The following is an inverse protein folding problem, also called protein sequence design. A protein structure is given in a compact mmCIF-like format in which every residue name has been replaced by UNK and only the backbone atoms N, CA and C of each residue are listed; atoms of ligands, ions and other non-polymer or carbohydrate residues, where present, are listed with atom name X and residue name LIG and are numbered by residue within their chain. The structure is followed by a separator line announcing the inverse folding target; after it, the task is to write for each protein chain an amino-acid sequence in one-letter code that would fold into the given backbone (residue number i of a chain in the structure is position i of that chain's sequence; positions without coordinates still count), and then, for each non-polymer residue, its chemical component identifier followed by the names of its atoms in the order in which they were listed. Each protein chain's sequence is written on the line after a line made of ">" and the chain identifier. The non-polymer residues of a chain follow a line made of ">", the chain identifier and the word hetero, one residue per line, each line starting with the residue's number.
data_IF_727710720174
#
_entry.id   IF_727710720174
#
_cell.length_a   1.000
_cell.length_b   1.000
_cell.length_c   1.000
_cell.angle_alpha   90.00
_cell.angle_beta   90.00
_cell.angle_gamma   90.00
#
_symmetry.space_group_name_H-M   'P 1'
#
loop_
_entity.id
_entity.type
_entity.pdbx_description
1 polymer ?
#
# COMPACT_ATOMS: atom_id res chain seq x y z
N UNK A 1 -38.12 -9.08 -45.03
CA UNK A 1 -38.78 -9.40 -43.55
C UNK A 1 -38.82 -10.93 -43.25
N UNK A 2 -37.99 -11.98 -43.44
CA UNK A 2 -37.62 -13.03 -43.11
C UNK A 2 -35.96 -13.51 -42.66
N UNK A 3 -35.67 -12.24 -41.64
CA UNK A 3 -33.99 -12.85 -41.73
C UNK A 3 -34.16 -12.00 -40.29
N UNK A 4 -35.33 -11.96 -39.33
CA UNK A 4 -35.09 -11.43 -38.12
C UNK A 4 -36.12 -12.49 -37.15
N UNK A 5 -36.63 -13.57 -37.35
CA UNK A 5 -37.44 -13.96 -36.73
C UNK A 5 -36.84 -15.92 -36.58
N UNK A 6 -36.00 -15.80 -36.96
CA UNK A 6 -34.73 -16.90 -36.45
C UNK A 6 -33.43 -16.42 -35.60
N UNK A 7 -33.57 -15.46 -34.44
CA UNK A 7 -33.16 -15.17 -33.31
C UNK A 7 -33.70 -16.47 -32.40
N UNK A 8 -32.89 -17.70 -32.70
CA UNK A 8 -33.23 -19.06 -31.93
C UNK A 8 -33.61 -18.99 -30.33
N UNK A 9 -34.66 -19.33 -30.22
CA UNK A 9 -34.85 -19.27 -28.61
C UNK A 9 -33.93 -20.26 -27.59
N UNK A 10 -32.99 -20.49 -28.17
CA UNK A 10 -31.83 -21.15 -27.66
C UNK A 10 -30.76 -19.84 -26.94
N UNK A 11 -30.98 -18.78 -27.53
CA UNK A 11 -30.05 -17.39 -27.21
C UNK A 11 -30.64 -16.87 -25.73
N UNK A 12 -31.56 -17.36 -24.63
CA UNK A 12 -31.58 -17.49 -23.64
C UNK A 12 -31.40 -18.52 -22.88
N UNK A 13 -30.79 -19.75 -22.83
CA UNK A 13 -31.39 -20.67 -21.71
C UNK A 13 -29.97 -19.87 -21.01
N UNK A 14 -30.54 -20.14 -19.64
CA UNK A 14 -29.35 -19.51 -18.42
C UNK A 14 -28.04 -20.37 -18.23
N UNK A 15 -28.14 -21.53 -18.30
CA UNK A 15 -26.83 -22.26 -18.77
C UNK A 15 -25.77 -21.29 -20.03
N UNK A 16 -25.71 -20.97 -20.99
CA UNK A 16 -25.07 -20.00 -21.39
C UNK A 16 -24.35 -18.87 -20.75
N UNK A 17 -25.34 -17.97 -19.97
CA UNK A 17 -25.14 -16.63 -19.33
C UNK A 17 -24.43 -17.40 -17.81
N UNK A 18 -24.53 -18.27 -17.84
CA UNK A 18 -23.72 -19.25 -16.39
C UNK A 18 -22.09 -19.40 -16.89
N UNK A 19 -22.41 -20.13 -18.46
CA UNK A 19 -20.60 -20.20 -19.06
C UNK A 19 -20.12 -18.65 -19.11
N UNK A 20 -20.74 -18.13 -19.78
CA UNK A 20 -19.74 -16.56 -19.98
C UNK A 20 -19.78 -15.89 -18.91
N UNK A 21 -20.70 -16.29 -17.45
CA UNK A 21 -20.08 -15.58 -16.14
C UNK A 21 -18.73 -16.53 -15.62
N UNK A 22 -18.59 -17.52 -15.79
CA UNK A 22 -17.85 -18.58 -15.81
C UNK A 22 -16.56 -18.02 -16.11
N UNK A 23 -16.79 -18.48 -17.36
CA UNK A 23 -15.34 -17.62 -18.58
C UNK A 23 -14.84 -16.52 -18.75
N UNK A 24 -15.94 -15.62 -17.86
CA UNK A 24 -15.20 -14.04 -17.55
C UNK A 24 -14.58 -14.17 -15.67
N UNK A 25 -15.09 -14.81 -14.78
CA UNK A 25 -14.42 -15.19 -13.69
C UNK A 25 -12.99 -15.73 -14.27
N UNK A 26 -12.71 -16.56 -15.04
CA UNK A 26 -11.72 -17.30 -15.32
C UNK A 26 -10.28 -16.01 -16.14
N UNK A 27 -11.04 -15.33 -16.81
CA UNK A 27 -10.24 -14.22 -17.31
C UNK A 27 -10.15 -13.43 -16.24
N UNK A 28 -10.70 -12.37 -15.14
CA UNK A 28 -10.64 -12.06 -14.39
C UNK A 28 -9.39 -12.43 -13.56
N UNK A 29 -9.81 -13.91 -12.89
CA UNK A 29 -8.44 -14.54 -12.45
C UNK A 29 -6.86 -14.60 -13.24
N UNK A 30 -7.05 -14.87 -14.18
CA UNK A 30 -5.80 -14.85 -15.10
C UNK A 30 -5.09 -13.35 -14.98
N UNK A 31 -6.68 -12.43 -14.73
CA UNK A 31 -5.58 -10.91 -14.76
C UNK A 31 -5.01 -10.82 -13.80
N UNK A 32 -5.55 -11.03 -12.50
CA UNK A 32 -4.92 -11.33 -11.13
C UNK A 32 -3.88 -11.52 -10.92
N UNK A 33 -3.72 -13.11 -11.24
CA UNK A 33 -2.40 -13.71 -11.53
C UNK A 33 -1.07 -12.93 -12.29
N UNK A 34 -2.08 -12.76 -13.11
CA UNK A 34 -0.87 -12.20 -13.78
C UNK A 34 -0.49 -10.24 -13.31
N UNK A 35 -0.83 -9.86 -12.83
CA UNK A 35 -1.04 -8.80 -11.92
C UNK A 35 -0.26 -8.89 -11.11
N UNK A 36 -0.41 -10.20 -10.17
CA UNK A 36 0.78 -10.77 -8.75
C UNK A 36 1.99 -10.92 -9.64
N UNK A 37 2.00 -11.71 -10.66
CA UNK A 37 3.97 -11.70 -11.13
C UNK A 37 4.43 -10.75 -11.47
N UNK A 38 3.49 -9.73 -12.28
CA UNK A 38 3.94 -8.03 -12.54
C UNK A 38 4.78 -7.46 -11.37
N UNK A 39 3.75 -7.62 -10.07
CA UNK A 39 4.17 -6.92 -9.18
C UNK A 39 5.68 -7.63 -8.44
N UNK A 40 5.03 -9.08 -8.22
CA UNK A 40 6.69 -9.65 -7.55
C UNK A 40 7.83 -9.61 -8.58
N UNK A 41 8.22 -9.08 -9.80
CA UNK A 41 9.01 -8.96 -10.70
C UNK A 41 9.27 -7.51 -10.47
N UNK A 42 8.61 -6.25 -10.86
CA UNK A 42 8.61 -5.37 -11.27
C UNK A 42 8.77 -4.08 -9.91
N UNK A 43 8.14 -4.63 -8.92
CA UNK A 43 8.28 -4.28 -7.21
C UNK A 43 9.81 -4.19 -7.04
N UNK A 44 10.52 -5.61 -7.23
CA UNK A 44 12.10 -5.34 -6.65
C UNK A 44 12.53 -4.76 -7.55
N UNK A 45 12.55 -4.97 -8.70
CA UNK A 45 13.32 -4.13 -9.90
C UNK A 45 13.44 -2.75 -9.66
N UNK A 46 11.95 -1.67 -9.51
CA UNK A 46 11.81 -0.43 -8.99
C UNK A 46 12.28 0.00 -7.49
N UNK A 47 12.66 -1.43 -6.69
CA UNK A 47 13.54 -1.07 -5.16
C UNK A 47 14.70 -0.87 -5.65
N UNK A 48 15.42 -1.67 -6.08
CA UNK A 48 16.66 -1.57 -6.91
C UNK A 48 17.33 -0.50 -7.75
N UNK A 49 16.19 -0.14 -8.46
CA UNK A 49 16.67 1.06 -8.93
C UNK A 49 16.56 2.55 -8.25
N UNK A 50 15.47 2.55 -7.79
CA UNK A 50 15.55 3.68 -6.21
C UNK A 50 16.60 3.63 -5.79
N UNK A 51 17.28 2.54 -5.07
CA UNK A 51 18.52 2.28 -4.30
C UNK A 51 19.43 2.82 -4.75
N UNK A 52 19.73 2.41 -6.39
CA UNK A 52 20.81 3.04 -6.90
C UNK A 52 20.54 4.53 -7.62
N UNK A 53 19.30 4.59 -7.38
CA UNK A 53 18.91 6.33 -7.65
C UNK A 53 19.48 7.35 -7.08
N UNK A 54 19.16 6.85 -5.65
CA UNK A 54 19.10 7.70 -4.53
C UNK A 54 20.76 7.73 -4.39
N UNK A 55 21.35 6.73 -4.46
CA UNK A 55 22.81 6.71 -3.78
C UNK A 55 23.49 7.36 -4.43
N UNK A 56 23.17 7.99 -6.17
CA UNK A 56 24.25 8.15 -6.90
C UNK A 56 23.74 10.35 -6.85
N UNK A 57 22.13 10.18 -6.61
CA UNK A 57 21.84 11.61 -6.35
C UNK A 57 22.31 12.18 -4.62
N UNK A 58 22.25 11.53 -3.80
CA UNK A 58 22.83 11.40 -2.58
C UNK A 58 24.73 11.78 -2.76
N UNK A 59 25.21 11.15 -3.56
CA UNK A 59 26.65 11.35 -3.31
C UNK A 59 27.14 13.13 -4.56
N UNK A 60 26.04 13.26 -5.35
CA UNK A 60 26.49 14.60 -6.19
C UNK A 60 25.91 15.45 -5.22
N UNK A 61 24.85 15.60 -3.89
CA UNK A 61 24.53 16.36 -3.06
C UNK A 61 25.72 16.79 -1.97
N UNK A 62 26.23 15.42 -1.52
CA UNK A 62 27.54 15.69 -1.04
C UNK A 62 28.70 16.17 -1.86
N UNK A 63 29.24 15.75 -3.05
CA UNK A 63 30.36 16.48 -3.57
C UNK A 63 29.99 18.46 -3.86
N UNK A 64 28.76 18.56 -4.02
CA UNK A 64 28.20 20.09 -3.93
C UNK A 64 28.88 20.86 -2.85
N UNK A 65 28.26 20.20 -1.38
CA UNK A 65 28.68 20.52 -0.36
C UNK A 65 29.77 20.70 -0.42
N UNK A 66 30.94 19.73 -0.15
CA UNK A 66 32.65 19.92 0.03
C UNK A 66 33.30 20.52 -1.47
N UNK A 67 32.19 20.92 -2.59
CA UNK A 67 32.69 22.06 -2.90
C UNK A 67 32.59 23.16 -2.76
N UNK A 68 31.53 23.44 -2.19
CA UNK A 68 30.93 24.95 -1.65
C UNK A 68 31.77 25.11 -0.39
N UNK A 69 31.90 24.15 0.62
CA UNK A 69 33.52 24.17 1.99
C UNK A 69 35.06 24.38 1.22
N UNK A 70 35.74 24.16 0.09
CA UNK A 70 36.20 23.93 -0.22
C UNK A 70 36.11 25.56 -0.54
N UNK A 71 35.61 25.63 -1.59
CA UNK A 71 35.50 27.68 -1.86
C UNK A 71 35.13 28.76 -1.17
N UNK A 72 34.74 28.16 0.13
CA UNK A 72 34.90 29.32 1.47
C UNK A 72 36.28 29.30 1.78
N UNK A 73 36.69 28.12 2.08
CA UNK A 73 38.21 27.91 2.88
C UNK A 73 39.01 28.64 1.98
N UNK A 74 38.94 28.80 0.21
CA UNK A 74 40.25 30.19 -0.24
C UNK A 74 39.28 30.91 -0.68
N UNK A 75 38.25 31.36 0.34
CA UNK A 75 37.90 32.98 0.47
C UNK A 75 37.69 33.31 -1.39
N UNK A 76 37.41 32.37 -1.74
CA UNK A 76 36.38 32.64 -3.19
C UNK A 76 35.29 34.01 -3.05
N UNK A 77 35.21 34.93 -3.89
CA UNK A 77 33.84 35.77 -3.90
C UNK A 77 32.42 35.01 -3.60
N UNK A 78 31.43 35.44 -3.52
CA UNK A 78 30.19 34.97 -3.49
C UNK A 78 29.98 34.64 -4.62
N UNK A 79 29.44 35.51 -5.66
CA UNK A 79 29.43 35.51 -7.33
C UNK A 79 30.17 34.41 -7.69
N UNK A 80 31.03 33.91 -7.50
CA UNK A 80 31.90 33.26 -7.94
C UNK A 80 31.29 31.95 -7.23
N UNK A 81 31.21 31.45 -6.14
CA UNK A 81 30.26 30.16 -5.77
C UNK A 81 28.91 30.04 -6.50
N UNK A 82 28.52 31.12 -6.02
CA UNK A 82 27.25 30.93 -6.46
C UNK A 82 26.89 30.63 -8.20
N UNK A 83 28.15 31.29 -9.03
CA UNK A 83 27.99 30.67 -10.44
C UNK A 83 28.70 29.29 -10.49
N UNK A 84 29.58 28.57 -9.80
CA UNK A 84 30.32 27.50 -10.20
C UNK A 84 30.08 26.36 -9.30
N UNK A 85 29.09 26.29 -8.27
CA UNK A 85 28.34 25.38 -7.81
C UNK A 85 26.95 24.82 -8.44
N UNK A 86 26.58 26.10 -9.22
CA UNK A 86 25.58 24.94 -10.43
C UNK A 86 24.40 25.24 -9.63
N UNK A 87 24.16 26.31 -8.42
CA UNK A 87 22.74 26.83 -7.74
C UNK A 87 22.42 25.61 -6.57
N UNK A 88 22.67 26.40 -5.25
CA UNK A 88 22.46 25.62 -4.18
C UNK A 88 20.78 25.27 -4.37
N UNK A 89 20.01 25.90 -4.90
CA UNK A 89 18.81 25.64 -5.87
C UNK A 89 19.00 24.04 -6.37
N UNK A 90 19.73 24.01 -7.18
CA UNK A 90 19.66 22.61 -7.79
C UNK A 90 19.81 20.98 -7.06
N UNK A 91 20.51 21.73 -6.03
CA UNK A 91 21.16 20.77 -5.02
C UNK A 91 19.95 20.67 -3.98
N UNK A 92 18.81 21.63 -3.57
CA UNK A 92 17.58 21.62 -2.77
C UNK A 92 16.56 20.57 -3.69
N UNK A 93 16.80 20.53 -4.59
CA UNK A 93 16.05 19.98 -5.88
C UNK A 93 16.24 18.52 -5.87
N UNK A 94 17.66 18.30 -5.74
CA UNK A 94 18.11 16.68 -5.54
C UNK A 94 17.70 16.31 -4.34
N UNK A 95 17.75 16.97 -3.31
CA UNK A 95 17.54 16.37 -1.84
C UNK A 95 15.62 16.35 -1.44
N UNK A 96 15.04 17.20 -2.62
CA UNK A 96 13.49 16.75 -2.79
C UNK A 96 12.97 15.82 -3.00
N UNK A 97 14.45 15.27 -4.28
CA UNK A 97 13.79 14.19 -5.29
C UNK A 97 14.03 12.97 -4.10
N UNK A 98 15.48 13.12 -3.65
CA UNK A 98 15.67 11.81 -2.47
C UNK A 98 15.06 11.49 -1.84
N UNK A 99 14.40 12.76 -0.84
CA UNK A 99 12.88 12.33 0.08
C UNK A 99 11.74 11.44 -0.48
N UNK A 100 11.08 12.04 -1.86
CA UNK A 100 10.34 11.19 -2.72
C UNK A 100 10.81 9.99 -3.14
N UNK A 101 11.85 10.06 -3.46
CA UNK A 101 12.06 8.52 -3.52
C UNK A 101 12.37 7.42 -2.75
N UNK A 102 12.99 7.94 -1.30
CA UNK A 102 12.76 6.97 0.00
C UNK A 102 11.74 6.90 0.53
N UNK A 103 10.46 7.80 0.32
CA UNK A 103 9.13 7.42 0.59
C UNK A 103 8.39 6.43 -0.50
N UNK A 104 8.89 6.46 -2.03
CA UNK A 104 8.27 5.55 -2.43
C UNK A 104 8.91 3.99 -2.31
N UNK A 105 10.36 4.08 -1.89
CA UNK A 105 10.78 2.55 -1.39
C UNK A 105 10.30 2.20 -0.36
N UNK A 106 9.59 2.96 0.17
CA UNK A 106 9.47 2.66 1.87
C UNK A 106 7.87 1.82 1.49
N UNK A 107 7.40 2.64 0.61
CA UNK A 107 5.88 2.04 0.50
C UNK A 107 6.02 0.54 -0.84
N UNK A 108 6.48 0.64 -1.01
CA UNK A 108 7.15 -0.48 -2.10
C UNK A 108 7.53 -1.61 -1.40
N UNK A 109 8.69 -1.24 -0.40
CA UNK A 109 9.34 -2.70 0.76
C UNK A 109 7.72 -2.75 1.03
N UNK A 110 7.00 -1.99 2.01
CA UNK A 110 5.91 -2.28 2.85
C UNK A 110 4.91 -2.90 2.10
N UNK A 111 4.74 -2.72 0.55
CA UNK A 111 4.06 -3.70 -0.26
C UNK A 111 4.29 -4.91 -0.05
N UNK A 112 5.23 -5.54 -0.42
CA UNK A 112 6.12 -6.75 -0.66
C UNK A 112 5.98 -7.40 0.90
N UNK A 113 6.27 -6.79 2.19
CA UNK A 113 5.88 -7.27 3.06
C UNK A 113 4.55 -7.85 3.33
N UNK A 114 3.28 -6.50 3.10
CA UNK A 114 2.21 -7.21 3.12
C UNK A 114 2.06 -8.45 2.62
N UNK A 115 2.87 -8.87 1.24
CA UNK A 115 2.40 -10.06 0.68
C UNK A 115 2.65 -11.63 1.38
N UNK A 116 4.21 -11.23 2.17
CA UNK A 116 4.19 -11.88 3.01
C UNK A 116 3.95 -12.52 3.87
N UNK A 117 2.71 -11.12 5.07
CA UNK A 117 2.43 -11.49 6.20
C UNK A 117 0.68 -12.43 5.97
N UNK A 118 0.55 -12.72 4.52
CA UNK A 118 -0.23 -13.51 4.25
C UNK A 118 0.51 -15.14 4.89
N UNK A 119 1.80 -15.36 5.08
CA UNK A 119 1.95 -16.40 6.23
C UNK A 119 1.44 -16.39 7.80
N UNK A 120 1.16 -15.21 8.25
CA UNK A 120 0.44 -15.55 9.64
C UNK A 120 -1.26 -16.20 9.36
N UNK A 121 -0.76 -16.98 10.09
CA UNK A 121 -2.41 -17.71 10.36
C UNK A 121 -2.95 -16.91 11.36
N UNK A 122 -4.03 -15.94 10.33
CA UNK A 122 -5.05 -14.99 11.00
C UNK A 122 -5.90 -15.74 11.79
N UNK A 123 -6.80 -16.59 11.23
CA UNK A 123 -7.53 -17.58 11.77
C UNK A 123 -7.49 -17.71 13.10
N UNK A 124 -6.85 -17.74 13.79
CA UNK A 124 -6.52 -17.28 15.27
C UNK A 124 -7.37 -16.37 16.20
N UNK A 125 -6.76 -15.42 15.27
CA UNK A 125 -7.21 -13.90 15.61
C UNK A 125 -8.39 -13.49 15.45
N UNK A 126 -8.99 -13.95 13.93
CA UNK A 126 -10.43 -13.81 13.26
C UNK A 126 -11.18 -14.38 14.31
N UNK A 127 -11.18 -15.60 14.85
CA UNK A 127 -12.40 -16.27 15.79
C UNK A 127 -11.92 -15.29 17.26
N UNK A 128 -10.83 -15.18 17.51
CA UNK A 128 -10.75 -14.45 18.62
C UNK A 128 -11.96 -12.96 18.78
N UNK A 129 -11.67 -12.34 17.32
CA UNK A 129 -12.34 -11.23 17.55
C UNK A 129 -13.45 -11.07 17.14
N UNK A 130 -14.08 -12.32 16.55
CA UNK A 130 -15.67 -12.59 16.22
C UNK A 130 -16.38 -12.92 17.77
N UNK A 131 -15.43 -13.50 18.47
CA UNK A 131 -15.85 -13.97 19.68
C UNK A 131 -16.47 -12.62 20.56
N UNK A 132 -15.41 -12.00 20.76
CA UNK A 132 -15.02 -10.06 21.15
C UNK A 132 -16.35 -9.82 20.90
N UNK A 133 -16.33 -9.40 19.48
CA UNK A 133 -17.31 -8.16 18.93
C UNK A 133 -18.83 -8.18 18.62
N UNK A 134 -19.30 -7.52 19.35
CA UNK A 134 -20.74 -7.50 18.60
C UNK A 134 -21.43 -6.91 17.92
N UNK A 135 -21.33 -7.15 16.68
CA UNK A 135 -21.90 -6.80 15.28
C UNK A 135 -23.95 -6.20 15.74
N UNK A 136 -24.12 -4.94 15.36
CA UNK A 136 -25.32 -4.86 15.21
C UNK A 136 -25.73 -5.63 14.01
N UNK A 137 -27.28 -5.09 13.73
CA UNK A 137 -28.02 -6.07 12.23
C UNK A 137 -26.94 -5.51 11.39
N UNK A 138 -26.61 -4.15 10.84
CA UNK A 138 -26.28 -3.70 9.79
C UNK A 138 -24.26 -4.39 9.57
N UNK A 139 -23.73 -5.08 10.73
CA UNK A 139 -22.60 -5.27 10.48
C UNK A 139 -21.62 -3.86 10.96
N UNK A 140 -22.13 -3.03 12.07
CA UNK A 140 -20.95 -2.17 12.48
C UNK A 140 -21.06 -2.73 14.43
N UNK A 141 -19.75 -1.89 14.97
CA UNK A 141 -19.20 -1.85 16.00
C UNK A 141 -19.10 -0.23 16.13
N UNK A 142 -19.54 0.29 17.96
CA UNK A 142 -18.87 1.34 18.52
C UNK A 142 -17.26 1.25 17.95
N UNK A 143 -16.52 2.26 17.36
CA UNK A 143 -14.94 2.18 17.66
C UNK A 143 -14.63 2.30 18.71
N UNK A 144 -13.52 1.70 18.99
CA UNK A 144 -12.84 1.28 20.52
C UNK A 144 -11.51 2.99 20.13
N UNK A 145 -11.83 3.65 19.36
CA UNK A 145 -10.66 4.28 19.33
C UNK A 145 -10.46 6.10 19.38
N UNK A 146 -11.85 6.26 19.89
CA UNK A 146 -12.74 7.54 19.74
C UNK A 146 -14.27 7.09 20.62
N UNK A 147 -14.57 8.36 21.20
CA UNK A 147 -16.12 8.15 21.83
C UNK A 147 -16.97 8.82 20.89
N UNK A 148 -17.92 7.55 20.55
CA UNK A 148 -19.10 7.87 19.44
C UNK A 148 -20.18 6.92 20.14
N UNK A 149 -21.30 8.16 19.81
CA UNK A 149 -22.82 7.58 20.70
C UNK A 149 -23.08 6.30 19.76
N UNK A 150 -23.08 6.35 18.27
CA UNK A 150 -23.22 5.47 17.76
C UNK A 150 -22.67 4.55 16.81
N UNK A 151 -23.15 3.00 16.51
CA UNK A 151 -21.60 1.94 15.89
C UNK A 151 -21.13 2.58 14.77
N UNK A 152 -20.02 3.08 14.73
CA UNK A 152 -19.22 4.00 13.63
C UNK A 152 -18.50 3.14 12.89
N UNK A 153 -18.04 2.43 13.32
CA UNK A 153 -16.86 0.90 13.00
C UNK A 153 -17.43 -0.01 12.05
N UNK A 154 -17.05 -0.79 10.43
CA UNK A 154 -17.22 -1.55 9.97
C UNK A 154 -16.09 -2.66 10.04
N UNK A 155 -16.36 -3.57 10.41
CA UNK A 155 -15.77 -5.04 9.97
C UNK A 155 -15.89 -5.80 8.66
N UNK A 156 -15.00 -5.95 7.62
CA UNK A 156 -14.91 -6.85 6.77
C UNK A 156 -14.39 -8.17 6.35
N UNK A 157 -15.00 -9.30 6.73
CA UNK A 157 -14.50 -9.96 7.19
C UNK A 157 -13.90 -11.09 5.93
N UNK A 158 -14.38 -10.96 4.83
CA UNK A 158 -13.80 -11.47 3.73
C UNK A 158 -12.25 -10.67 3.02
N UNK A 159 -12.28 -9.73 4.08
CA UNK A 159 -10.90 -8.60 3.28
C UNK A 159 -10.34 -8.49 4.80
N UNK A 160 -10.54 -8.74 5.94
CA UNK A 160 -9.86 -8.88 6.87
C UNK A 160 -9.44 -7.81 8.03
N UNK A 161 -10.34 -6.23 6.78
CA UNK A 161 -10.04 -4.57 7.74
C UNK A 161 -10.99 -4.83 8.34
N UNK A 162 -10.84 -3.59 8.80
CA UNK A 162 -11.93 -2.50 9.49
C UNK A 162 -11.94 -1.06 9.13
N UNK A 163 -13.04 -0.42 9.16
CA UNK A 163 -12.65 1.01 8.89
C UNK A 163 -14.12 1.63 9.30
N UNK A 164 -13.54 3.01 10.69
CA UNK A 164 -14.31 3.90 11.21
C UNK A 164 -14.51 4.43 10.04
N UNK A 165 -15.94 5.46 10.02
CA UNK A 165 -16.21 5.95 9.18
C UNK A 165 -16.73 7.62 10.11
N UNK A 166 -16.32 7.86 11.21
CA UNK A 166 -16.61 8.56 11.93
C UNK A 166 -15.12 9.18 11.95
N UNK A 167 -14.39 8.46 13.00
CA UNK A 167 -12.50 8.89 12.93
C UNK A 167 -11.68 8.27 11.66
N UNK A 168 -12.24 7.77 10.90
CA UNK A 168 -11.25 8.06 9.49
C UNK A 168 -10.31 6.76 9.81
N UNK A 169 -10.26 5.88 11.18
CA UNK A 169 -9.28 4.85 10.95
C UNK A 169 -9.58 3.81 10.57
N UNK A 170 -8.32 3.38 9.81
CA UNK A 170 -8.37 1.98 8.99
C UNK A 170 -7.04 0.81 9.08
N UNK A 171 -7.20 -0.22 9.19
CA UNK A 171 -6.33 -1.33 9.41
C UNK A 171 -6.80 -2.48 9.46
N UNK A 172 -6.26 -3.65 9.01
CA UNK A 172 -6.00 -5.16 9.09
C UNK A 172 -6.58 -5.34 11.02
N UNK A 173 -6.70 -7.09 10.56
CA UNK A 173 -7.12 -7.39 12.16
C UNK A 173 -6.13 -7.47 13.56
N UNK A 174 -4.35 -7.17 12.29
CA UNK A 174 -3.25 -6.96 13.78
C UNK A 174 -3.20 -5.44 13.51
N UNK A 175 -3.48 -4.59 12.92
CA UNK A 175 -3.42 -3.25 13.49
C UNK A 175 -4.29 -2.69 14.62
N UNK A 176 -5.41 -3.42 14.28
CA UNK A 176 -7.03 -3.42 14.92
C UNK A 176 -6.21 -3.74 16.64
N UNK A 177 -5.92 -4.85 17.06
CA UNK A 177 -5.04 -5.27 17.76
C UNK A 177 -4.42 -4.43 18.87
N UNK A 178 -2.90 -3.78 17.81
CA UNK A 178 -2.27 -3.05 18.29
C UNK A 178 -2.54 -2.14 18.79
N UNK A 179 -3.75 -1.37 18.11
CA UNK A 179 -4.05 0.25 18.27
C UNK A 179 -5.27 -0.24 19.73
N UNK A 180 -5.77 -1.30 20.08
CA UNK A 180 -6.90 -2.01 20.90
C UNK A 180 -6.09 -1.89 22.16
N UNK A 181 -5.29 -2.92 21.85
CA UNK A 181 -4.66 -3.67 23.31
C UNK A 181 -3.15 -2.32 23.59
N UNK A 182 -2.74 -1.70 23.12
CA UNK A 182 -1.70 -0.80 23.01
C UNK A 182 -0.18 -1.94 22.93
N UNK A 183 -0.50 -2.84 21.74
CA UNK A 183 0.42 -4.02 21.50
C UNK A 183 1.21 -3.56 20.45
N UNK A 184 2.76 -3.89 20.76
CA UNK A 184 3.76 -4.07 19.27
C UNK A 184 3.25 -5.26 18.40
N UNK A 185 3.92 -5.05 16.94
CA UNK A 185 3.29 -5.76 16.32
C UNK A 185 4.21 -7.43 16.96
N UNK A 186 5.00 -7.65 17.23
CA UNK A 186 5.86 -8.56 18.01
C UNK A 186 5.05 -9.09 19.18
N UNK A 187 4.35 -8.41 20.18
CA UNK A 187 4.08 -8.95 20.65
C UNK A 187 2.15 -9.27 20.67
N UNK A 188 1.58 -8.86 19.16
CA UNK A 188 0.29 -9.47 18.89
C UNK A 188 0.46 -10.46 18.27
N UNK A 189 2.01 -10.76 17.69
CA UNK A 189 2.17 -12.15 16.89
C UNK A 189 2.49 -13.13 18.29
N UNK A 190 2.95 -12.88 19.40
CA UNK A 190 3.76 -13.62 20.41
C UNK A 190 2.01 -14.38 20.81
N UNK A 191 1.14 -14.02 20.96
CA UNK A 191 -0.14 -13.91 21.79
C UNK A 191 -0.98 -14.74 21.11
N UNK A 192 -1.24 -14.88 19.53
CA UNK A 192 -1.89 -15.18 18.62
C UNK A 192 -0.72 -16.31 17.89
N UNK A 193 0.26 -16.80 18.44
CA UNK A 193 0.76 -17.94 17.89
C UNK A 193 0.56 -19.40 18.65
#
# INVERSE_FOLDING_TARGET
>A
MKMIEEWDQRFIEKEWMEEWKEEQKKVIEQCREFRKEMREIAIPLRINWIDEEVKKLEQEVVDAYLNDSQLRKEKKPYWFRKVILNDLRETDKKESMIRKLKAERHYLSNMLRNQESNKVDVSEIKKRIESTITLNSRGFINCPFHEDKTPSMKWFPDSEVFHCFSCGWHGDLIAFIMKRDKMSFKEVIKKYE
#
